data_IF_236050141255
#
_entry.id   IF_236050141255
#
_cell.length_a   1.000
_cell.length_b   1.000
_cell.length_c   1.000
_cell.angle_alpha   90.00
_cell.angle_beta   90.00
_cell.angle_gamma   90.00
#
_symmetry.space_group_name_H-M   'P 1'
#
loop_
_entity.id
_entity.type
_entity.pdbx_description
1 polymer ?
#
# COMPACT_ATOMS: atom_id res chain seq x y z
N UNK A 1 20.97 2.14 6.21
CA UNK A 1 21.01 2.67 7.56
C UNK A 1 19.88 2.22 8.50
N UNK A 2 19.62 1.40 8.70
CA UNK A 2 18.86 0.77 10.14
C UNK A 2 19.08 1.84 11.28
N UNK A 3 18.07 2.47 11.06
CA UNK A 3 18.24 2.90 12.90
C UNK A 3 17.20 2.14 14.06
N UNK A 4 18.27 1.65 14.42
CA UNK A 4 18.38 0.70 15.52
C UNK A 4 17.62 1.38 17.11
N UNK A 5 16.51 1.21 17.04
CA UNK A 5 15.42 1.65 18.15
C UNK A 5 15.98 0.87 19.29
N UNK A 6 16.63 0.15 19.53
CA UNK A 6 16.68 -0.71 20.91
C UNK A 6 17.64 -0.50 21.95
N UNK A 7 19.00 0.55 21.47
CA UNK A 7 20.04 0.67 22.16
C UNK A 7 19.79 2.08 22.66
N UNK A 8 18.81 3.28 22.73
CA UNK A 8 18.92 4.34 23.40
C UNK A 8 17.41 4.48 24.18
N UNK A 9 17.15 3.80 24.54
CA UNK A 9 15.94 3.83 25.42
C UNK A 9 16.15 3.35 26.48
N UNK A 10 17.20 2.30 26.95
CA UNK A 10 17.62 1.00 27.93
C UNK A 10 18.10 2.46 29.36
N UNK A 11 18.34 3.24 28.44
CA UNK A 11 19.29 3.72 29.73
C UNK A 11 18.49 5.30 29.77
N UNK A 12 17.70 5.78 30.03
CA UNK A 12 16.89 6.96 30.03
C UNK A 12 16.30 7.15 31.57
N UNK A 13 16.50 8.05 32.13
CA UNK A 13 16.40 7.89 33.94
C UNK A 13 14.48 7.76 33.65
N UNK A 14 13.80 7.23 34.76
CA UNK A 14 12.48 7.04 35.16
C UNK A 14 11.95 8.51 35.12
N UNK A 15 12.47 9.55 35.05
CA UNK A 15 11.77 10.83 35.04
C UNK A 15 11.12 11.27 33.39
N UNK A 16 12.52 10.88 32.70
CA UNK A 16 12.13 10.85 31.21
C UNK A 16 11.13 9.73 30.57
N UNK A 17 9.78 9.97 30.97
CA UNK A 17 9.08 9.48 30.44
C UNK A 17 8.85 9.11 28.58
N UNK A 18 7.66 8.54 28.44
CA UNK A 18 7.69 8.29 27.15
C UNK A 18 7.07 9.39 26.05
N UNK A 19 7.89 9.72 25.02
CA UNK A 19 7.82 10.89 24.24
C UNK A 19 6.29 10.99 23.42
N UNK A 20 5.41 11.10 23.12
CA UNK A 20 4.65 11.75 23.40
C UNK A 20 4.22 12.63 21.83
N UNK A 21 4.31 12.43 20.04
CA UNK A 21 3.97 13.45 18.65
C UNK A 21 3.31 14.05 19.25
N UNK A 22 3.23 15.06 19.67
CA UNK A 22 1.92 15.97 19.36
C UNK A 22 2.07 16.77 17.35
N UNK A 23 3.61 17.21 17.42
CA UNK A 23 3.34 16.94 15.70
C UNK A 23 4.37 16.37 14.90
N UNK A 24 4.48 16.63 13.79
CA UNK A 24 6.06 15.88 13.08
C UNK A 24 7.24 16.59 13.36
N UNK A 25 7.68 17.82 14.61
CA UNK A 25 9.04 18.09 15.06
C UNK A 25 8.61 18.79 16.82
N UNK A 26 7.59 18.40 17.12
CA UNK A 26 7.22 18.74 18.98
C UNK A 26 6.78 17.65 19.39
N UNK A 27 7.46 17.39 20.37
CA UNK A 27 7.31 15.75 21.46
C UNK A 27 7.07 16.21 22.68
N UNK A 28 6.68 15.87 24.11
CA UNK A 28 5.91 16.10 24.59
C UNK A 28 6.03 15.01 25.78
N UNK A 29 7.10 14.82 26.85
CA UNK A 29 7.09 13.57 27.92
C UNK A 29 6.08 13.20 28.44
N UNK A 30 5.21 11.99 28.48
CA UNK A 30 3.83 11.77 28.95
C UNK A 30 4.96 10.56 30.00
N UNK A 31 3.74 9.79 30.60
CA UNK A 31 3.94 8.68 31.39
C UNK A 31 2.90 7.92 31.03
N UNK A 32 3.32 6.76 30.09
CA UNK A 32 2.02 5.92 29.86
C UNK A 32 1.83 5.10 31.49
N UNK A 33 0.30 5.09 31.45
CA UNK A 33 -0.70 4.50 33.28
C UNK A 33 -1.04 2.96 32.61
N UNK A 34 -1.36 2.64 31.27
CA UNK A 34 -1.94 1.54 31.15
C UNK A 34 -1.09 1.07 30.06
N UNK A 35 -0.49 0.21 29.80
CA UNK A 35 -0.36 -1.09 28.62
C UNK A 35 -0.73 -1.76 28.17
N UNK A 36 -1.23 -2.71 29.25
CA UNK A 36 -2.14 -3.75 28.97
C UNK A 36 -3.79 -3.25 28.05
N UNK A 37 -4.26 -2.15 27.76
CA UNK A 37 -5.56 -1.62 26.99
C UNK A 37 -4.60 -0.77 26.14
N UNK A 38 -5.31 -0.85 24.65
CA UNK A 38 -5.07 -0.37 23.64
C UNK A 38 -6.39 0.35 22.60
N UNK A 39 -6.65 1.52 22.42
CA UNK A 39 -7.36 2.09 21.56
C UNK A 39 -7.07 1.65 20.42
N UNK A 40 -7.74 1.01 18.90
CA UNK A 40 -7.69 0.36 17.89
C UNK A 40 -8.81 1.36 16.94
N UNK A 41 -8.59 1.80 15.95
CA UNK A 41 -9.29 2.40 15.14
C UNK A 41 -9.91 0.96 14.15
N UNK A 42 -11.16 1.51 14.06
CA UNK A 42 -11.93 0.12 13.19
C UNK A 42 -12.52 0.86 12.25
N UNK A 43 -12.40 1.69 11.56
CA UNK A 43 -13.00 2.76 10.51
C UNK A 43 -13.78 3.73 10.70
N UNK A 44 -14.39 4.86 9.78
CA UNK A 44 -15.31 5.39 10.07
C UNK A 44 -15.63 6.24 11.05
N UNK A 45 -14.44 7.00 12.02
CA UNK A 45 -14.18 7.61 12.92
C UNK A 45 -14.44 6.92 14.35
N UNK A 46 -14.66 5.38 14.56
CA UNK A 46 -14.91 4.65 15.82
C UNK A 46 -13.31 4.00 16.17
N UNK A 47 -13.28 4.20 17.70
CA UNK A 47 -12.59 3.75 18.52
C UNK A 47 -12.66 2.64 19.29
N UNK A 48 -11.92 1.36 19.80
CA UNK A 48 -12.27 0.21 20.49
C UNK A 48 -11.06 0.27 21.22
N UNK A 49 -11.58 -0.33 22.95
CA UNK A 49 -10.39 -0.55 23.74
C UNK A 49 -10.86 -2.13 23.18
N UNK A 50 -9.22 -2.35 23.41
CA UNK A 50 -8.97 -4.08 23.34
C UNK A 50 -7.71 -3.88 24.11
N UNK A 51 -7.44 -5.39 24.58
CA UNK A 51 -5.91 -5.53 24.99
C UNK A 51 -5.22 -5.85 24.04
N UNK A 52 -4.47 -5.66 24.69
CA UNK A 52 -2.92 -5.74 23.70
C UNK A 52 -2.70 -7.26 23.20
N UNK A 53 -3.14 -7.90 23.22
CA UNK A 53 -2.93 -9.58 23.16
C UNK A 53 -3.80 -9.53 21.40
N UNK A 54 -5.52 -8.77 22.13
CA UNK A 54 -6.33 -8.84 21.17
C UNK A 54 -6.27 -7.73 19.88
N UNK A 55 -5.76 -7.30 20.13
CA UNK A 55 -5.10 -5.95 19.23
C UNK A 55 -3.86 -6.79 18.30
N UNK A 56 -3.44 -7.51 18.61
CA UNK A 56 -2.27 -8.03 17.66
C UNK A 56 -2.90 -8.93 16.95
N UNK A 57 -3.83 -9.65 17.42
CA UNK A 57 -4.69 -10.45 16.49
C UNK A 57 -5.35 -9.93 15.33
N UNK A 58 -5.80 -8.96 16.17
CA UNK A 58 -6.63 -7.49 14.81
C UNK A 58 -5.88 -7.35 13.90
N UNK A 59 -4.44 -6.47 14.50
CA UNK A 59 -3.69 -6.52 13.23
C UNK A 59 -3.34 -7.18 12.49
N UNK A 60 -2.98 -8.36 13.45
CA UNK A 60 -2.43 -9.83 12.12
C UNK A 60 -3.37 -10.06 11.17
N UNK A 61 -4.69 -10.22 11.57
CA UNK A 61 -5.84 -10.66 10.52
C UNK A 61 -6.02 -8.92 9.48
N UNK A 62 -5.84 -8.06 10.10
CA UNK A 62 -6.43 -6.84 8.82
C UNK A 62 -4.87 -7.43 7.76
N UNK A 63 -3.70 -7.36 8.57
CA UNK A 63 -2.62 -7.50 7.31
C UNK A 63 -2.89 -8.89 6.34
N UNK A 64 -3.69 -10.27 6.94
CA UNK A 64 -3.34 -11.27 6.05
C UNK A 64 -4.76 -10.65 5.29
N UNK A 65 -5.96 -9.87 5.50
CA UNK A 65 -7.08 -9.68 4.80
C UNK A 65 -6.73 -8.80 3.79
N UNK A 66 -5.47 -7.78 4.13
CA UNK A 66 -4.88 -6.79 2.84
C UNK A 66 -3.91 -8.02 1.81
N UNK A 67 -3.28 -8.45 2.72
CA UNK A 67 -2.44 -9.19 1.97
C UNK A 67 -3.00 -9.86 0.70
N UNK A 68 -4.22 -10.82 1.13
CA UNK A 68 -5.02 -11.62 0.27
C UNK A 68 -5.88 -10.88 -0.76
N UNK A 69 -6.21 -9.74 -0.21
CA UNK A 69 -6.83 -8.76 -1.30
C UNK A 69 -5.90 -8.61 -2.51
N UNK A 70 -4.47 -8.05 -2.50
CA UNK A 70 -3.34 -8.15 -3.13
C UNK A 70 -2.89 -8.88 -4.16
N UNK A 71 -2.73 -10.14 -3.46
CA UNK A 71 -2.35 -11.25 -4.15
C UNK A 71 -3.51 -11.69 -5.14
N UNK A 72 -4.75 -10.91 -5.04
CA UNK A 72 -6.00 -11.64 -5.96
C UNK A 72 -6.04 -10.14 -7.13
N UNK A 73 -5.90 -9.28 -6.66
CA UNK A 73 -5.89 -8.13 -7.38
C UNK A 73 -4.59 -8.17 -8.93
N UNK A 74 -3.78 -8.80 -8.02
CA UNK A 74 -2.22 -8.70 -8.86
C UNK A 74 -2.41 -8.96 -10.50
N UNK A 75 -2.94 -10.80 -10.56
CA UNK A 75 -3.08 -11.42 -11.79
C UNK A 75 -4.12 -11.25 -12.56
N UNK A 76 -5.39 -10.35 -11.75
CA UNK A 76 -6.02 -9.70 -12.88
C UNK A 76 -5.88 -8.16 -13.18
N UNK A 77 -4.92 -7.28 -12.54
CA UNK A 77 -4.25 -6.20 -13.00
C UNK A 77 -3.19 -6.78 -14.30
N UNK A 78 -2.31 -8.23 -14.40
CA UNK A 78 -1.45 -8.58 -15.26
C UNK A 78 -2.52 -9.27 -16.35
N UNK A 79 -3.81 -9.88 -16.41
CA UNK A 79 -4.31 -10.43 -17.22
C UNK A 79 -4.84 -8.78 -18.41
N UNK A 80 -5.85 -7.71 -17.85
CA UNK A 80 -5.96 -6.83 -18.04
C UNK A 80 -4.97 -6.12 -18.84
N UNK A 81 -3.72 -6.11 -18.66
CA UNK A 81 -2.59 -5.23 -19.22
C UNK A 81 -2.01 -6.18 -20.09
N UNK A 82 -2.08 -7.36 -20.23
CA UNK A 82 -1.99 -8.57 -21.55
C UNK A 82 -2.97 -8.44 -22.58
N UNK A 83 -4.14 -8.33 -22.39
CA UNK A 83 -5.17 -8.21 -22.62
C UNK A 83 -5.17 -6.69 -23.53
N UNK A 84 -4.99 -5.82 -23.22
CA UNK A 84 -4.77 -4.57 -23.55
C UNK A 84 -3.36 -3.92 -24.80
N UNK A 85 -2.47 -4.58 -24.33
CA UNK A 85 -1.44 -4.90 -24.92
C UNK A 85 -1.54 -5.98 -26.41
N UNK A 86 -2.19 -6.90 -26.34
CA UNK A 86 -2.77 -7.37 -27.58
C UNK A 86 -4.03 -6.77 -28.72
N UNK A 87 -4.70 -6.03 -27.79
CA UNK A 87 -5.79 -5.37 -28.59
C UNK A 87 -4.55 -4.00 -29.76
N UNK A 88 -3.41 -2.90 -28.03
CA UNK A 88 -2.76 -2.12 -29.11
C UNK A 88 -1.89 -2.63 -30.18
N UNK A 89 -1.52 -3.98 -30.05
CA UNK A 89 -0.92 -4.78 -31.08
C UNK A 89 -1.79 -5.07 -32.59
N UNK A 90 -2.86 -5.69 -32.57
CA UNK A 90 -4.08 -5.79 -33.64
C UNK A 90 -4.19 -4.12 -34.12
N UNK A 91 -4.64 -3.64 -33.41
CA UNK A 91 -4.86 -1.95 -33.90
C UNK A 91 -3.28 -1.58 -34.98
N UNK A 92 -2.19 -1.72 -34.29
CA UNK A 92 -1.09 -1.32 -35.14
C UNK A 92 -1.39 -2.26 -36.28
N UNK A 93 -1.01 -3.36 -36.24
CA UNK A 93 -1.17 -4.11 -37.17
C UNK A 93 -2.43 -3.76 -38.62
N UNK A 94 -3.47 -3.21 -38.43
CA UNK A 94 -4.46 -3.52 -39.04
C UNK A 94 -4.63 -1.82 -39.46
N UNK A 95 -3.89 -0.58 -38.95
CA UNK A 95 -2.80 0.47 -39.56
C UNK A 95 -2.17 0.33 -40.16
N UNK A 96 -1.25 -0.35 -40.22
CA UNK A 96 -0.27 -0.84 -41.43
C UNK A 96 -0.67 -1.50 -42.56
N UNK A 97 -1.59 -2.11 -41.92
CA UNK A 97 -2.29 -2.56 -43.73
C UNK A 97 -3.31 -1.69 -44.14
N UNK A 98 -3.86 -1.28 -43.84
CA UNK A 98 -4.47 0.12 -44.16
C UNK A 98 -3.55 1.13 -45.12
N UNK A 99 -2.21 1.28 -44.53
CA UNK A 99 -1.98 2.40 -44.92
C UNK A 99 -0.68 1.86 -45.90
N UNK A 100 -0.63 0.55 -46.14
CA UNK A 100 0.28 -0.20 -47.87
C UNK A 100 -0.80 -0.69 -48.47
N UNK A 101 -2.50 -0.83 -48.26
CA UNK A 101 -3.42 -0.87 -49.28
C UNK A 101 -3.73 0.78 -49.81
N UNK A 102 -3.51 1.66 -48.87
CA UNK A 102 -3.74 2.82 -50.04
C UNK A 102 -2.48 3.48 -50.58
N UNK A 103 -0.98 2.99 -50.64
CA UNK A 103 0.23 3.04 -51.75
C UNK A 103 -0.09 2.57 -52.25
N UNK A 104 -0.80 0.82 -52.58
CA UNK A 104 -0.81 0.12 -54.11
C UNK A 104 -1.98 0.51 -54.74
N UNK A 105 -2.71 1.19 -54.15
CA UNK A 105 -3.94 1.92 -55.54
C UNK A 105 -3.33 3.37 -56.15
N UNK A 106 -1.78 3.92 -55.81
CA UNK A 106 -1.23 5.04 -56.81
C UNK A 106 -0.27 4.73 -58.11
N UNK A 107 -0.10 2.93 -57.51
CA UNK A 107 0.56 2.62 -59.20
C UNK A 107 -0.06 1.76 -60.24
N UNK A 108 -1.04 1.39 -60.05
CA UNK A 108 -2.12 1.16 -61.13
C UNK A 108 -2.67 1.91 -62.20
N UNK A 109 -2.20 3.20 -62.20
CA UNK A 109 -3.09 4.08 -63.21
C UNK A 109 -1.82 5.12 -63.86
N UNK A 110 -1.19 5.08 -64.00
CA UNK A 110 0.09 5.30 -64.87
C UNK A 110 0.52 4.47 -66.34
#
# INVERSE_FOLDING_TARGET
MGFSRQKYWSGLPYWAGFPLILTSQMYVPGKLHDVEHVLIDVGTGYYVEKTAEDAKDFFKRKIDFLTKQMEKIQPALQEKHTMKQAVMEMMSQKIQQLTTLGAAQATTKA
#
